data_IF_702374182136
#
_entry.id   IF_702374182136
#
_cell.length_a   1.000
_cell.length_b   1.000
_cell.length_c   1.000
_cell.angle_alpha   90.00
_cell.angle_beta   90.00
_cell.angle_gamma   90.00
#
_symmetry.space_group_name_H-M   'P 1'
#
loop_
_entity.id
_entity.type
_entity.pdbx_description
1 polymer ?
#
# COMPACT_ATOMS: atom_id res chain seq x y z
N UNK A 1 -3.98 -23.87 -2.10
CA UNK A 1 -4.77 -22.94 -2.72
C UNK A 1 -4.53 -21.83 -1.99
N UNK A 2 -3.44 -20.93 -1.76
CA UNK A 2 -3.56 -19.69 -0.88
C UNK A 2 -4.62 -18.60 -1.56
N UNK A 3 -5.23 -18.41 -2.21
CA UNK A 3 -6.14 -17.96 -3.21
C UNK A 3 -5.92 -16.64 -3.71
N UNK A 4 -4.71 -16.57 -3.74
CA UNK A 4 -3.66 -15.23 -4.75
C UNK A 4 -4.10 -15.57 -6.11
N UNK A 5 -3.40 -14.57 -7.18
CA UNK A 5 -3.10 -14.46 -7.87
C UNK A 5 -2.30 -15.79 -8.82
N UNK A 6 -1.30 -15.96 -7.84
CA UNK A 6 -0.69 -16.98 -7.92
C UNK A 6 -1.35 -18.49 -8.89
N UNK A 7 -2.22 -18.49 -7.81
CA UNK A 7 -2.78 -19.92 -7.53
C UNK A 7 -3.47 -20.08 -8.52
N UNK A 8 -4.24 -18.92 -9.83
CA UNK A 8 -5.08 -18.90 -10.95
C UNK A 8 -4.36 -18.20 -12.29
N UNK A 9 -2.81 -18.45 -11.88
CA UNK A 9 -1.81 -18.64 -13.08
C UNK A 9 -2.08 -17.22 -13.67
N UNK A 10 -2.48 -15.93 -12.78
CA UNK A 10 -2.56 -15.00 -13.68
C UNK A 10 -1.38 -14.07 -13.32
N UNK A 11 -0.23 -14.61 -13.56
CA UNK A 11 1.09 -13.48 -13.32
C UNK A 11 2.19 -13.46 -14.33
N UNK A 12 2.66 -12.57 -15.04
CA UNK A 12 4.07 -12.18 -15.98
C UNK A 12 4.60 -11.07 -15.70
N UNK A 13 5.01 -12.00 -14.35
CA UNK A 13 6.77 -11.53 -13.85
C UNK A 13 7.84 -12.20 -14.12
N UNK A 14 9.25 -12.07 -13.66
CA UNK A 14 10.14 -13.17 -13.98
C UNK A 14 11.18 -13.39 -12.55
N UNK A 15 10.53 -12.74 -11.83
CA UNK A 15 11.54 -12.07 -10.92
C UNK A 15 10.76 -13.08 -9.17
N UNK A 16 11.28 -14.17 -8.43
CA UNK A 16 11.35 -14.60 -7.61
C UNK A 16 10.60 -13.92 -6.38
N UNK A 17 9.10 -14.49 -5.83
CA UNK A 17 8.66 -13.86 -4.90
C UNK A 17 9.66 -14.25 -3.36
N UNK A 18 9.39 -13.28 -2.39
CA UNK A 18 9.93 -13.54 -0.66
C UNK A 18 9.27 -14.53 -0.69
N UNK A 19 9.38 -15.13 0.57
CA UNK A 19 9.21 -16.34 1.23
C UNK A 19 7.63 -16.20 1.46
N UNK A 20 7.00 -15.11 2.22
CA UNK A 20 5.57 -14.87 2.02
C UNK A 20 4.72 -14.28 1.32
N UNK A 21 5.65 -13.63 0.10
CA UNK A 21 5.27 -12.68 -1.01
C UNK A 21 3.82 -11.94 -0.40
N UNK A 22 5.17 -11.29 0.17
CA UNK A 22 4.35 -9.87 1.22
C UNK A 22 5.36 -8.94 1.40
N UNK A 23 4.98 -7.63 1.67
CA UNK A 23 5.80 -6.63 1.95
C UNK A 23 6.87 -6.51 2.99
N UNK A 24 6.20 -7.13 4.28
CA UNK A 24 6.74 -8.28 5.28
C UNK A 24 8.25 -9.22 4.94
N UNK A 25 7.99 -9.52 3.50
CA UNK A 25 9.61 -10.22 3.29
C UNK A 25 10.73 -9.16 3.93
N UNK A 26 10.31 -7.62 3.61
CA UNK A 26 11.84 -7.26 3.95
C UNK A 26 11.89 -6.51 5.45
N UNK A 27 13.11 -7.35 5.65
CA UNK A 27 13.62 -7.81 6.83
C UNK A 27 13.13 -6.01 7.74
N UNK A 28 12.34 -6.39 8.73
CA UNK A 28 11.88 -5.75 10.13
C UNK A 28 10.71 -4.40 9.62
N UNK A 29 10.14 -4.80 8.69
CA UNK A 29 8.62 -4.01 8.13
C UNK A 29 7.08 -5.38 9.21
N UNK A 30 6.93 -4.51 8.99
CA UNK A 30 5.27 -5.24 9.77
C UNK A 30 4.21 -4.31 9.44
N UNK A 31 2.95 -5.03 9.48
CA UNK A 31 1.51 -4.68 9.20
C UNK A 31 0.53 -4.89 9.88
N UNK A 32 -0.76 -4.05 10.02
CA UNK A 32 -1.52 -4.42 11.15
C UNK A 32 -2.69 -4.08 10.84
N UNK A 33 -3.71 -4.57 10.60
CA UNK A 33 -5.11 -4.48 10.47
C UNK A 33 -6.44 -4.09 11.56
N UNK A 34 -6.91 -3.00 11.45
CA UNK A 34 -8.24 -2.72 12.24
C UNK A 34 -9.65 -2.98 11.24
N UNK A 35 -10.40 -3.59 11.26
CA UNK A 35 -11.35 -3.77 10.17
C UNK A 35 -12.87 -3.51 11.26
N UNK A 36 -13.19 -2.69 10.38
CA UNK A 36 -14.53 -1.89 11.03
C UNK A 36 -15.63 -2.43 10.35
N UNK A 37 -16.59 -3.84 10.82
CA UNK A 37 -17.88 -3.96 10.16
C UNK A 37 -19.36 -4.07 10.92
N UNK A 38 -20.22 -3.12 10.56
CA UNK A 38 -21.42 -3.24 11.51
C UNK A 38 -22.32 -2.32 10.68
N UNK A 39 -23.35 -3.01 10.09
CA UNK A 39 -24.64 -2.38 9.43
C UNK A 39 -23.58 -1.73 8.30
N UNK A 40 -24.01 -0.38 7.27
CA UNK A 40 -23.35 0.08 6.62
C UNK A 40 -22.11 0.28 6.98
N UNK A 41 -21.43 0.32 8.16
CA UNK A 41 -19.94 0.66 8.17
C UNK A 41 -19.48 -0.52 7.48
N UNK A 42 -18.10 -0.52 6.91
CA UNK A 42 -17.37 -1.22 6.08
C UNK A 42 -15.91 -0.01 5.69
N UNK A 43 -15.54 -0.08 6.80
CA UNK A 43 -13.95 0.27 6.51
C UNK A 43 -12.35 -0.13 7.98
N UNK A 44 -11.92 0.78 7.62
CA UNK A 44 -11.51 0.13 9.03
C UNK A 44 -9.76 1.14 8.74
N UNK A 45 -8.71 0.82 9.21
CA UNK A 45 -7.27 1.13 9.30
C UNK A 45 -6.04 0.06 9.11
N UNK A 46 -4.99 0.45 8.53
CA UNK A 46 -4.14 -0.25 7.87
C UNK A 46 -2.59 0.21 8.43
N UNK A 47 -2.02 -0.31 9.13
CA UNK A 47 -0.64 0.39 9.26
C UNK A 47 0.51 -0.69 8.97
N UNK A 48 1.53 0.04 8.04
CA UNK A 48 2.97 -0.39 8.39
C UNK A 48 3.95 0.13 8.82
N UNK A 49 4.50 -0.28 9.64
CA UNK A 49 5.76 -0.03 10.38
C UNK A 49 6.92 -0.51 9.38
N UNK A 50 7.89 0.41 9.81
CA UNK A 50 9.25 0.24 8.74
C UNK A 50 10.04 -0.65 9.65
N UNK A 51 10.10 -0.54 11.09
CA UNK A 51 11.34 -1.29 11.83
C UNK A 51 10.70 -0.94 13.67
N UNK A 52 10.73 -2.55 14.19
CA UNK A 52 10.82 -1.95 15.55
C UNK A 52 11.08 -0.97 16.39
N UNK A 53 12.18 0.02 16.18
CA UNK A 53 12.83 0.80 16.81
C UNK A 53 11.49 2.38 17.07
N UNK A 54 12.01 3.42 17.69
CA UNK A 54 11.56 4.35 17.98
C UNK A 54 11.50 4.81 16.19
N UNK A 55 10.53 5.45 15.23
CA UNK A 55 11.07 5.83 14.44
C UNK A 55 11.31 7.63 14.04
N UNK A 56 10.76 7.99 15.03
CA UNK A 56 10.79 9.73 15.29
C UNK A 56 12.42 9.65 15.43
N UNK A 57 12.80 8.82 16.06
CA UNK A 57 14.81 8.98 16.60
C UNK A 57 15.09 8.50 15.69
N UNK A 58 15.11 7.39 14.60
CA UNK A 58 15.78 6.34 14.08
C UNK A 58 14.72 6.64 13.13
N UNK A 59 14.57 7.60 12.19
CA UNK A 59 13.77 7.62 10.58
C UNK A 59 14.49 6.74 9.26
N UNK A 60 13.68 6.40 8.17
CA UNK A 60 14.30 5.72 7.22
C UNK A 60 14.10 6.55 6.27
N UNK A 61 14.88 6.19 5.23
CA UNK A 61 15.00 7.05 3.51
C UNK A 61 13.68 6.75 3.48
N UNK A 62 12.89 7.56 2.67
CA UNK A 62 11.69 7.67 2.68
C UNK A 62 11.25 8.74 1.19
N UNK A 63 10.56 8.30 0.09
CA UNK A 63 10.20 9.20 -1.10
C UNK A 63 8.45 8.83 -1.34
N UNK A 64 7.97 9.85 -2.13
CA UNK A 64 6.59 9.80 -2.54
C UNK A 64 6.73 10.11 -4.31
N UNK A 65 5.61 9.66 -5.24
CA UNK A 65 5.72 10.03 -6.42
C UNK A 65 3.58 9.89 -6.46
N UNK A 66 3.05 11.55 -6.39
CA UNK A 66 1.95 11.51 -6.49
C UNK A 66 1.39 11.59 -8.07
N UNK A 67 0.94 10.32 -8.26
CA UNK A 67 0.61 9.74 -9.94
C UNK A 67 -0.72 10.50 -10.40
N UNK A 68 -1.51 10.87 -9.68
CA UNK A 68 -2.17 11.75 -9.86
C UNK A 68 -3.39 11.80 -8.71
N UNK A 69 -3.01 13.47 -8.49
CA UNK A 69 -3.27 13.70 -6.70
C UNK A 69 -4.96 14.15 -6.39
N UNK A 70 -5.82 13.18 -6.58
CA UNK A 70 -7.08 13.41 -6.16
C UNK A 70 -7.42 13.07 -4.89
N UNK A 71 -6.18 12.32 -4.31
CA UNK A 71 -6.09 12.35 -2.91
C UNK A 71 -6.43 13.15 -1.75
N UNK A 72 -6.79 13.11 -0.51
CA UNK A 72 -6.06 13.52 0.62
C UNK A 72 -5.34 13.35 1.74
N UNK A 73 -4.42 12.88 1.18
CA UNK A 73 -3.16 12.08 2.20
C UNK A 73 -2.11 13.65 2.55
N UNK A 74 -2.01 13.05 3.90
CA UNK A 74 -1.00 13.78 5.00
C UNK A 74 0.37 13.87 5.03
N UNK A 75 1.10 14.21 5.22
CA UNK A 75 2.72 14.02 5.38
C UNK A 75 3.58 14.24 4.34
N UNK A 76 3.05 14.27 3.28
CA UNK A 76 4.01 13.61 1.96
C UNK A 76 4.83 15.28 1.70
N UNK A 77 4.56 16.46 2.09
CA UNK A 77 5.48 17.39 1.88
C UNK A 77 6.47 17.64 2.18
N UNK A 78 6.75 16.86 3.22
CA UNK A 78 8.11 16.72 4.16
C UNK A 78 8.65 15.60 4.14
N UNK A 79 8.02 14.59 3.62
CA UNK A 79 8.81 13.29 2.75
C UNK A 79 9.36 13.53 1.42
N UNK A 80 8.92 14.19 0.68
CA UNK A 80 9.41 14.98 -0.36
C UNK A 80 10.60 15.76 -0.30
N UNK A 81 10.28 16.85 0.72
CA UNK A 81 11.35 17.23 1.22
C UNK A 81 12.63 16.96 1.97
N UNK A 82 12.63 16.22 2.97
CA UNK A 82 13.64 16.14 3.84
C UNK A 82 13.73 14.33 3.43
N UNK A 83 13.00 14.14 2.62
CA UNK A 83 13.44 12.35 2.01
C UNK A 83 13.54 11.41 3.24
N UNK A 84 12.48 11.71 4.10
CA UNK A 84 12.63 10.59 5.30
C UNK A 84 11.14 10.80 5.89
N UNK A 85 11.17 9.54 6.14
CA UNK A 85 9.77 8.57 7.28
C UNK A 85 10.31 8.77 8.80
N UNK A 86 9.20 9.44 9.49
CA UNK A 86 9.51 9.54 10.98
C UNK A 86 8.39 9.34 11.99
N UNK A 87 6.99 8.57 10.98
CA UNK A 87 6.26 7.42 11.71
C UNK A 87 5.90 6.33 11.05
N UNK A 88 5.24 5.12 11.75
CA UNK A 88 4.71 4.27 10.81
C UNK A 88 3.76 5.03 9.56
N UNK A 89 3.40 4.30 8.58
CA UNK A 89 2.33 4.94 7.23
C UNK A 89 1.30 3.86 8.26
N UNK A 90 -0.19 5.03 8.16
CA UNK A 90 -1.43 4.36 7.99
C UNK A 90 -2.06 4.82 7.11
N UNK A 91 -2.91 3.46 6.93
CA UNK A 91 -4.19 3.80 5.55
C UNK A 91 -5.62 4.27 6.12
N UNK A 92 -6.07 4.28 5.58
CA UNK A 92 -7.69 4.39 5.79
C UNK A 92 -8.58 5.09 4.83
N UNK A 93 -9.74 5.11 5.26
CA UNK A 93 -10.75 5.91 4.31
C UNK A 93 -10.62 7.73 4.13
N UNK A 94 -11.19 8.49 3.43
CA UNK A 94 -10.94 9.54 3.22
C UNK A 94 -10.94 10.78 4.28
N UNK A 95 -11.88 10.16 5.15
CA UNK A 95 -12.29 11.27 6.10
C UNK A 95 -11.60 10.37 7.52
N UNK A 96 -11.23 9.75 6.95
CA UNK A 96 -10.57 9.14 8.46
C UNK A 96 -8.96 9.63 8.45
N UNK A 97 -8.68 10.31 7.60
CA UNK A 97 -6.83 10.91 7.19
C UNK A 97 -6.67 11.77 8.82
N UNK A 98 -7.71 12.60 9.11
CA UNK A 98 -7.24 13.41 10.33
C UNK A 98 -7.36 13.08 11.39
N UNK A 99 -7.90 12.05 11.98
CA UNK A 99 -8.30 11.42 13.45
C UNK A 99 -7.02 10.28 12.77
N UNK A 100 -6.45 9.61 11.92
CA UNK A 100 -5.19 8.43 12.25
C UNK A 100 -4.14 10.02 11.44
N UNK A 101 -4.03 10.58 11.17
CA UNK A 101 -2.53 11.76 11.77
C UNK A 101 -2.78 11.97 13.41
N UNK A 102 -3.80 12.39 13.77
CA UNK A 102 -4.16 12.62 15.51
C UNK A 102 -3.40 11.28 16.35
N UNK A 103 -3.43 10.39 15.44
CA UNK A 103 -3.49 8.92 16.68
C UNK A 103 -1.80 8.96 15.92
N UNK A 104 -1.52 9.21 15.42
CA UNK A 104 0.51 9.24 15.23
C UNK A 104 1.20 10.20 15.69
N UNK A 105 0.25 11.59 16.45
CA UNK A 105 1.35 12.30 16.40
C UNK A 105 0.55 11.80 18.15
N UNK A 106 0.16 11.53 18.61
CA UNK A 106 -0.31 11.31 19.72
C UNK A 106 0.60 10.09 20.39
N UNK A 107 1.25 9.12 19.48
CA UNK A 107 1.85 8.18 19.39
C UNK A 107 3.16 8.45 19.64
N UNK A 108 4.00 9.16 18.51
CA UNK A 108 4.91 9.94 18.45
C UNK A 108 5.00 10.58 19.79
N UNK A 109 4.63 11.75 20.60
CA UNK A 109 4.61 11.99 21.33
C UNK A 109 4.72 11.12 22.89
N UNK A 110 4.06 10.19 23.13
CA UNK A 110 3.86 8.88 24.38
C UNK A 110 5.40 8.37 24.03
N UNK A 111 5.41 8.15 23.07
CA UNK A 111 7.37 7.44 22.97
C UNK A 111 8.27 8.59 23.22
N UNK A 112 8.11 9.55 22.77
CA UNK A 112 9.23 11.40 22.52
C UNK A 112 8.91 12.31 23.31
N UNK A 113 8.26 12.42 24.54
CA UNK A 113 7.42 13.60 25.40
C UNK A 113 7.97 15.08 25.18
N UNK A 114 9.50 15.07 24.17
CA UNK A 114 10.06 16.45 24.50
C UNK A 114 9.71 17.24 22.75
N UNK A 115 9.00 16.18 21.74
CA UNK A 115 8.54 16.56 20.21
C UNK A 115 7.64 17.76 20.91
N UNK A 116 7.87 18.95 19.87
CA UNK A 116 7.17 20.14 20.17
C UNK A 116 7.33 20.85 21.80
N UNK A 117 8.63 20.94 21.92
CA UNK A 117 8.91 21.34 23.53
C UNK A 117 10.34 21.39 23.34
N UNK A 118 11.48 20.72 23.67
CA UNK A 118 12.60 20.50 23.62
C UNK A 118 13.73 19.93 22.14
N UNK A 119 12.36 19.48 21.53
CA UNK A 119 12.50 19.13 19.71
C UNK A 119 11.45 19.51 18.72
N UNK A 120 11.65 19.49 17.49
CA UNK A 120 11.00 19.51 16.49
C UNK A 120 9.93 18.90 16.78
N UNK A 121 8.78 19.39 15.82
CA UNK A 121 7.66 18.76 15.83
C UNK A 121 8.17 17.41 15.27
N UNK A 122 6.54 16.38 14.56
CA UNK A 122 6.22 15.41 13.90
C UNK A 122 5.57 15.21 12.80
N UNK A 123 5.68 14.64 11.34
CA UNK A 123 5.08 14.62 10.64
C UNK A 123 4.56 12.95 10.10
N UNK A 124 3.36 13.15 10.68
CA UNK A 124 2.05 12.08 10.23
C UNK A 124 2.00 11.63 9.26
N UNK A 125 2.77 10.50 8.56
CA UNK A 125 1.63 10.25 7.09
C UNK A 125 0.88 9.13 6.86
N UNK A 126 -0.19 9.60 6.62
CA UNK A 126 -1.47 9.32 6.32
C UNK A 126 -2.18 9.05 4.41
N UNK A 127 -2.12 8.08 4.28
CA UNK A 127 -2.98 8.14 2.89
C UNK A 127 -3.99 7.44 2.92
N UNK A 128 -5.37 7.56 1.87
CA UNK A 128 -6.20 6.88 1.79
C UNK A 128 -7.10 6.53 0.45
N UNK A 129 -8.23 6.06 0.28
CA UNK A 129 -9.05 5.99 -0.63
C UNK A 129 -10.71 5.71 -0.28
N UNK A 130 -11.36 6.15 -0.86
CA UNK A 130 -12.78 6.46 -0.75
C UNK A 130 -13.24 5.16 -0.89
N UNK A 131 -14.01 5.10 0.01
CA UNK A 131 -14.72 3.31 0.43
C UNK A 131 -16.45 3.98 0.40
N UNK A 132 -16.67 4.85 0.19
CA UNK A 132 -17.86 5.82 0.12
C UNK A 132 -19.24 4.50 -0.71
N UNK A 133 -18.71 4.13 -1.82
CA UNK A 133 -20.05 3.35 -2.15
C UNK A 133 -20.64 1.67 -1.16
N UNK A 134 -19.33 1.14 -0.33
CA UNK A 134 -19.99 0.03 0.38
C UNK A 134 -19.51 0.80 2.00
N UNK A 135 -19.36 2.01 1.91
CA UNK A 135 -19.03 2.37 3.63
C UNK A 135 -19.77 3.60 3.76
N UNK A 136 -20.73 3.75 4.74
CA UNK A 136 -21.15 5.14 5.59
C UNK A 136 -20.50 5.89 5.59
N UNK A 137 -19.47 6.50 4.75
CA UNK A 137 -17.85 7.26 5.13
C UNK A 137 -18.24 8.43 6.00
N UNK A 138 -19.69 9.09 5.92
CA UNK A 138 -20.20 10.58 6.66
C UNK A 138 -20.42 9.94 8.15
N UNK A 139 -20.79 8.72 8.72
CA UNK A 139 -20.60 8.27 9.93
C UNK A 139 -19.32 8.34 10.60
N UNK A 140 -18.07 8.98 9.53
CA UNK A 140 -16.60 8.88 10.39
C UNK A 140 -16.33 7.78 11.08
N UNK A 141 -16.39 6.63 11.16
CA UNK A 141 -16.40 5.78 12.28
C UNK A 141 -15.16 5.12 12.37
N UNK A 142 -14.00 5.55 11.96
CA UNK A 142 -12.87 5.73 12.19
C UNK A 142 -12.07 6.36 13.06
N UNK A 143 -11.62 5.56 14.76
CA UNK A 143 -11.32 6.71 15.90
C UNK A 143 -9.89 6.16 16.01
N UNK A 144 -8.98 7.27 17.25
CA UNK A 144 -7.70 7.42 17.21
C UNK A 144 -7.33 5.57 17.46
N UNK A 145 -8.39 5.02 18.22
CA UNK A 145 -8.21 3.85 18.91
C UNK A 145 -7.51 2.71 18.19
N UNK A 146 -8.82 2.80 16.58
CA UNK A 146 -8.88 1.85 15.90
C UNK A 146 -7.36 2.22 15.05
N UNK A 147 -6.62 3.04 14.98
CA UNK A 147 -5.26 3.51 14.49
C UNK A 147 -4.37 2.45 15.42
N UNK A 148 -4.85 3.13 16.56
CA UNK A 148 -3.72 2.62 17.87
C UNK A 148 -4.05 0.98 17.88
N UNK A 149 -4.86 0.18 17.73
CA UNK A 149 -4.89 -1.68 17.46
C UNK A 149 -4.50 -1.66 16.24
N UNK A 150 -4.68 -1.26 14.91
CA UNK A 150 -3.76 -1.02 14.13
C UNK A 150 -2.22 -1.46 14.53
N UNK A 151 -1.53 -0.61 14.87
CA UNK A 151 -0.26 -0.66 15.39
C UNK A 151 0.22 -1.29 15.63
N UNK A 152 -0.25 -1.43 17.38
CA UNK A 152 0.03 -2.42 18.29
C UNK A 152 -0.29 -3.97 17.60
N UNK A 153 -1.35 -4.52 16.66
CA UNK A 153 -0.82 -5.61 16.09
C UNK A 153 -0.41 -6.38 15.04
N UNK A 154 0.28 -4.88 15.00
CA UNK A 154 1.15 -5.52 13.31
C UNK A 154 2.02 -6.42 13.88
N UNK A 155 1.93 -7.17 12.33
CA UNK A 155 3.33 -8.27 12.38
C UNK A 155 3.64 -9.04 11.12
N UNK A 156 3.93 -10.03 10.74
CA UNK A 156 4.67 -10.33 9.94
C UNK A 156 3.36 -10.83 9.18
N UNK A 157 2.52 -11.61 9.61
CA UNK A 157 1.37 -12.00 8.65
C UNK A 157 1.03 -11.27 7.67
N UNK A 158 0.36 -11.02 7.16
CA UNK A 158 -0.16 -10.05 6.22
C UNK A 158 -1.70 -10.55 5.65
N UNK A 159 -3.19 -10.14 6.26
CA UNK A 159 -4.02 -10.55 5.41
C UNK A 159 -4.22 -9.83 4.15
N UNK A 160 -4.90 -9.98 3.01
CA UNK A 160 -5.28 -9.27 1.88
C UNK A 160 -7.14 -9.72 1.90
N UNK A 161 -7.56 -8.60 1.06
CA UNK A 161 -8.94 -8.50 0.63
C UNK A 161 -9.53 -7.49 1.72
N UNK A 162 -10.93 -8.27 2.41
CA UNK A 162 -11.67 -7.16 2.81
C UNK A 162 -11.12 -6.91 4.38
N UNK A 163 -10.18 -6.27 4.60
CA UNK A 163 -9.38 -6.10 6.15
C UNK A 163 -9.07 -4.89 6.11
N UNK A 164 -9.06 -3.85 7.43
CA UNK A 164 -8.13 -2.91 7.49
C UNK A 164 -8.94 -1.82 6.86
N UNK A 165 -8.12 -0.81 6.22
CA UNK A 165 -8.18 0.44 5.06
C UNK A 165 -9.02 -0.50 4.26
N UNK A 166 -8.88 -1.56 3.30
CA UNK A 166 -9.34 -2.29 2.37
C UNK A 166 -10.62 -2.80 2.40
N UNK A 167 -10.90 -2.56 3.82
CA UNK A 167 -12.41 -3.13 4.03
C UNK A 167 -13.98 -2.65 2.73
N UNK A 168 -14.07 -1.88 2.82
CA UNK A 168 -15.15 -1.69 1.70
C UNK A 168 -14.66 -0.84 0.70
N UNK A 169 -13.22 -1.24 -0.03
CA UNK A 169 -12.53 -0.88 -1.43
C UNK A 169 -13.27 -1.51 -2.20
N UNK A 170 -13.14 -0.82 -3.54
CA UNK A 170 -13.79 -1.74 -4.59
C UNK A 170 -12.95 -0.91 -6.25
N UNK A 171 -12.35 -2.12 -6.92
CA UNK A 171 -11.39 -1.64 -7.64
C UNK A 171 -11.87 -2.37 -9.35
N UNK A 172 -11.98 -2.04 -10.18
CA UNK A 172 -12.29 -2.38 -11.36
C UNK A 172 -13.81 -2.96 -11.52
N UNK A 173 -14.67 -2.54 -10.58
CA UNK A 173 -15.99 -2.75 -10.48
C UNK A 173 -16.16 -4.24 -9.67
N UNK A 174 -15.20 -4.96 -9.30
CA UNK A 174 -15.51 -5.99 -8.47
C UNK A 174 -14.76 -5.55 -7.05
N UNK A 175 -14.91 -6.13 -5.91
CA UNK A 175 -14.15 -5.92 -4.75
C UNK A 175 -12.92 -5.75 -4.65
N UNK A 176 -12.21 -4.81 -4.17
CA UNK A 176 -10.55 -4.27 -4.47
C UNK A 176 -10.19 -4.66 -3.05
N UNK A 177 -9.40 -3.87 -2.30
CA UNK A 177 -8.88 -4.11 -0.65
C UNK A 177 -7.18 -4.50 -0.66
N UNK A 178 -6.94 -4.61 0.36
CA UNK A 178 -5.91 -4.86 0.71
C UNK A 178 -5.00 -5.57 -0.22
N UNK A 179 -3.86 -5.85 -0.95
CA UNK A 179 -3.11 -7.06 -1.61
C UNK A 179 -1.15 -6.91 -1.56
N UNK A 180 -0.78 -7.76 -1.44
CA UNK A 180 0.90 -7.54 -1.07
C UNK A 180 1.50 -8.84 -2.43
N UNK A 181 2.69 -8.15 -2.40
CA UNK A 181 3.35 -8.96 -2.97
C UNK A 181 4.91 -8.34 -2.88
N UNK A 182 5.96 -9.80 -2.93
CA UNK A 182 7.56 -9.02 -2.96
C UNK A 182 8.19 -9.88 -4.16
N UNK A 183 9.26 -9.58 -4.49
CA UNK A 183 10.12 -10.04 -5.38
C UNK A 183 11.76 -10.20 -4.18
N UNK A 184 12.29 -11.00 -4.33
CA UNK A 184 13.95 -11.52 -4.07
C UNK A 184 14.65 -11.19 -5.29
N UNK A 185 16.01 -10.96 -4.57
CA UNK A 185 17.15 -10.81 -5.62
C UNK A 185 18.58 -11.12 -5.28
N UNK A 186 19.51 -10.66 -6.02
CA UNK A 186 20.74 -10.75 -5.45
C UNK A 186 21.51 -9.76 -6.11
N UNK A 187 22.18 -8.84 -4.64
CA UNK A 187 23.71 -7.80 -4.76
C UNK A 187 24.66 -7.93 -4.20
N UNK A 188 25.55 -8.26 -4.87
CA UNK A 188 26.82 -8.37 -4.20
C UNK A 188 26.96 -9.65 -2.95
N UNK A 189 25.81 -10.88 -4.12
CA UNK A 189 26.29 -11.78 -3.05
C UNK A 189 25.02 -12.46 -1.87
N UNK A 190 24.29 -11.11 -1.69
CA UNK A 190 23.73 -11.11 -0.90
C UNK A 190 22.42 -11.43 -1.27
N UNK A 191 20.75 -11.79 -0.22
CA UNK A 191 19.89 -11.79 -0.59
C UNK A 191 18.94 -10.06 -0.19
N UNK A 192 18.51 -9.97 -1.34
CA UNK A 192 17.35 -8.42 -0.98
C UNK A 192 15.89 -8.47 -1.34
N UNK A 193 15.49 -7.57 -0.95
CA UNK A 193 13.71 -7.68 -1.04
C UNK A 193 13.41 -6.10 -1.59
N UNK A 194 12.17 -6.71 -1.94
CA UNK A 194 11.43 -5.30 -2.48
C UNK A 194 9.52 -5.75 -2.28
N UNK A 195 9.28 -5.22 -1.32
CA UNK A 195 7.94 -5.66 -1.16
C UNK A 195 6.90 -4.46 -1.82
N UNK A 196 5.45 -4.85 -2.09
CA UNK A 196 4.26 -3.45 -2.15
C UNK A 196 3.57 -4.52 -1.43
N UNK A 197 2.62 -3.20 -0.63
CA UNK A 197 1.39 -3.29 -0.14
C UNK A 197 0.69 -2.43 -0.93
N UNK A 198 -0.70 -2.82 -1.19
CA UNK A 198 -1.53 -1.76 -2.39
C UNK A 198 -3.10 -1.79 -1.76
N UNK A 199 -3.74 -0.59 -1.50
CA UNK A 199 -4.96 -0.33 -1.29
C UNK A 199 -5.68 0.03 -2.60
N UNK A 200 -6.83 -1.22 -2.90
CA UNK A 200 -7.06 -1.18 -4.30
C UNK A 200 -8.72 -0.65 -4.28
N UNK A 201 -8.62 0.74 -4.65
CA UNK A 201 -10.12 1.50 -5.25
C UNK A 201 -10.12 2.15 -6.71
N UNK A 202 -9.53 1.71 -7.66
CA UNK A 202 -9.66 2.62 -8.78
C UNK A 202 -9.63 1.16 -10.42
N UNK A 203 -10.21 1.81 -11.15
CA UNK A 203 -10.55 1.25 -12.04
C UNK A 203 -11.84 0.79 -12.48
N UNK A 204 -12.53 1.49 -14.10
CA UNK A 204 -13.85 1.17 -14.53
C UNK A 204 -13.60 0.02 -14.44
N UNK A 205 -14.81 -0.83 -14.26
CA UNK A 205 -15.69 -2.34 -14.67
C UNK A 205 -15.70 -2.58 -16.38
N UNK A 206 -14.98 -3.60 -16.65
CA UNK A 206 -14.70 -3.91 -18.00
C UNK A 206 -12.88 -3.36 -18.10
N UNK A 207 -12.44 -2.03 -17.30
CA UNK A 207 -11.08 -1.70 -18.19
C UNK A 207 -10.18 -2.91 -17.47
N UNK A 208 -10.07 -3.96 -16.54
CA UNK A 208 -9.44 -4.91 -15.99
C UNK A 208 -8.58 -5.84 -17.26
N UNK A 209 -7.67 -5.80 -17.19
CA UNK A 209 -6.56 -6.70 -18.32
C UNK A 209 -5.88 -7.28 -17.39
N UNK A 210 -5.88 -8.88 -17.59
CA UNK A 210 -5.29 -9.74 -16.82
C UNK A 210 -3.82 -10.23 -17.95
N UNK A 211 -2.98 -10.68 -16.94
CA UNK A 211 -1.84 -10.76 -17.62
C UNK A 211 -2.04 -12.21 -18.64
N UNK A 212 -3.26 -13.00 -18.37
CA UNK A 212 -2.73 -13.82 -19.75
C UNK A 212 -3.77 -13.59 -21.21
N UNK A 213 -4.29 -11.66 -21.17
CA UNK A 213 -5.10 -10.85 -21.93
C UNK A 213 -6.58 -10.86 -22.01
N UNK A 214 -7.37 -11.95 -20.72
CA UNK A 214 -8.42 -11.52 -20.59
C UNK A 214 -9.20 -10.64 -20.08
N UNK A 215 -10.53 -10.35 -20.04
CA UNK A 215 -10.95 -9.10 -19.50
C UNK A 215 -12.13 -9.32 -19.00
N UNK A 216 -11.62 -9.54 -17.65
CA UNK A 216 -12.99 -10.17 -16.38
C UNK A 216 -13.59 -8.45 -16.74
N UNK A 217 -15.27 -8.76 -16.73
CA UNK A 217 -15.76 -7.69 -16.41
C UNK A 217 -17.34 -8.01 -15.39
N UNK A 218 -17.97 -7.26 -14.18
CA UNK A 218 -18.82 -7.51 -13.09
C UNK A 218 -19.62 -7.33 -13.59
N UNK A 219 -20.16 -6.88 -14.80
CA UNK A 219 -21.53 -6.84 -15.60
C UNK A 219 -22.37 -5.11 -14.95
N UNK A 220 -21.17 -4.55 -14.35
CA UNK A 220 -21.57 -3.26 -13.89
C UNK A 220 -21.86 -2.24 -14.71
N UNK A 221 -22.75 -1.23 -14.90
CA UNK A 221 -22.58 -0.35 -15.47
C UNK A 221 -21.23 0.50 -15.53
N UNK A 222 -20.84 1.22 -16.72
CA UNK A 222 -19.48 1.94 -16.69
C UNK A 222 -20.31 3.18 -16.37
N UNK A 223 -19.06 3.62 -15.12
CA UNK A 223 -19.60 4.87 -14.43
C UNK A 223 -17.71 5.61 -14.57
N UNK A 224 -17.74 7.14 -14.64
CA UNK A 224 -16.69 7.67 -14.67
C UNK A 224 -15.58 7.48 -13.65
N UNK A 225 -14.18 7.41 -13.93
CA UNK A 225 -13.49 6.67 -12.92
C UNK A 225 -13.18 8.36 -11.75
N UNK A 226 -13.34 7.73 -10.56
CA UNK A 226 -13.59 8.09 -9.59
C UNK A 226 -12.92 7.55 -8.61
N UNK A 227 -11.94 6.71 -8.48
CA UNK A 227 -11.13 5.70 -7.72
C UNK A 227 -10.08 6.39 -6.83
N UNK A 228 -9.48 5.60 -6.23
CA UNK A 228 -8.05 5.94 -5.65
C UNK A 228 -6.97 4.40 -5.92
N UNK A 229 -5.91 4.73 -5.47
CA UNK A 229 -4.62 3.51 -5.12
C UNK A 229 -3.55 3.98 -4.57
N UNK A 230 -3.42 3.41 -3.28
CA UNK A 230 -2.00 3.63 -2.50
C UNK A 230 -1.17 2.48 -2.72
N UNK A 231 0.02 2.69 -2.90
CA UNK A 231 1.05 1.98 -3.15
C UNK A 231 2.25 2.19 -2.06
N UNK A 232 2.19 1.44 -1.33
CA UNK A 232 3.23 1.34 -0.25
C UNK A 232 4.41 0.42 -0.84
N UNK A 233 5.67 1.30 -0.69
CA UNK A 233 6.80 0.30 -1.07
C UNK A 233 7.89 0.01 -0.09
N UNK A 234 8.33 -1.17 -0.17
CA UNK A 234 9.57 -1.32 1.07
C UNK A 234 10.72 -1.99 -0.07
N UNK A 235 11.59 -1.60 0.81
CA UNK A 235 13.15 -2.50 0.49
C UNK A 235 14.42 -2.63 1.52
N UNK A 236 15.34 -3.42 1.34
CA UNK A 236 16.10 -3.52 1.87
C UNK A 236 18.03 -3.30 1.41
N UNK A 237 17.28 -2.39 0.42
CA UNK A 237 18.37 -1.91 -0.88
C UNK A 237 19.11 -0.50 -0.53
N UNK A 238 20.22 -0.43 0.02
CA UNK A 238 20.86 1.21 0.31
C UNK A 238 20.45 2.06 -0.79
N UNK A 239 19.55 3.48 -0.48
CA UNK A 239 19.59 4.14 -1.42
C UNK A 239 19.87 5.67 -1.40
N UNK A 240 19.80 6.46 -2.04
CA UNK A 240 19.21 7.53 -2.30
C UNK A 240 18.29 7.83 -2.22
N UNK A 241 17.98 9.15 -1.67
CA UNK A 241 16.22 9.72 -2.16
C UNK A 241 15.51 9.35 -3.67
N UNK A 242 16.63 10.27 -4.15
CA UNK A 242 16.50 10.51 -5.50
C UNK A 242 16.17 8.68 -6.38
N UNK A 243 16.76 8.15 -5.99
CA UNK A 243 16.85 6.19 -6.79
C UNK A 243 15.42 6.02 -5.89
N UNK A 244 14.82 5.88 -4.80
CA UNK A 244 14.10 5.53 -4.15
C UNK A 244 13.03 6.61 -4.92
N UNK A 245 12.95 7.42 -4.99
CA UNK A 245 11.63 8.02 -5.77
C UNK A 245 11.82 7.84 -7.08
N UNK A 246 12.43 7.55 -7.59
CA UNK A 246 12.48 6.82 -9.41
C UNK A 246 12.22 5.54 -9.27
N UNK A 247 12.45 4.70 -8.11
CA UNK A 247 11.91 3.10 -8.11
C UNK A 247 10.42 3.09 -7.79
N UNK A 248 9.74 4.04 -6.68
CA UNK A 248 8.49 4.16 -6.22
C UNK A 248 7.17 4.55 -7.35
N UNK A 249 7.99 5.40 -8.69
CA UNK A 249 7.37 5.83 -9.57
C UNK A 249 7.05 4.11 -10.47
N UNK A 250 7.73 3.61 -10.24
CA UNK A 250 7.40 2.46 -11.31
C UNK A 250 6.43 1.02 -10.83
N UNK A 251 5.82 1.89 -9.63
CA UNK A 251 4.57 1.30 -9.19
C UNK A 251 3.68 1.38 -10.22
N UNK A 252 3.60 2.98 -10.52
CA UNK A 252 2.73 3.34 -11.64
C UNK A 252 2.63 2.18 -12.85
N UNK A 253 3.60 2.37 -12.91
CA UNK A 253 3.70 0.99 -14.43
C UNK A 253 3.36 -0.07 -14.58
N UNK A 254 2.72 -0.71 -13.21
CA UNK A 254 2.41 -1.99 -12.47
C UNK A 254 0.86 -1.90 -12.52
N UNK A 255 0.79 -0.60 -12.17
CA UNK A 255 -1.25 -0.47 -12.61
C UNK A 255 -1.45 -0.37 -13.68
N UNK A 256 -0.80 0.10 -14.78
CA UNK A 256 -0.80 0.51 -15.97
C UNK A 256 -0.97 -0.72 -16.99
N UNK A 257 -0.30 -1.88 -16.36
CA UNK A 257 -0.65 -3.29 -17.11
C UNK A 257 -1.65 -3.68 -16.77
N UNK A 258 -2.73 -3.59 -15.81
CA UNK A 258 -3.92 -3.83 -15.50
C UNK A 258 -4.59 -3.24 -16.16
N UNK A 259 -4.87 -2.08 -17.07
CA UNK A 259 -5.83 -1.13 -17.74
C UNK A 259 -6.11 -0.09 -16.76
N UNK A 260 -4.87 0.35 -15.97
CA UNK A 260 -5.33 1.72 -15.09
C UNK A 260 -4.90 2.89 -16.26
N UNK A 261 -5.52 3.67 -16.27
CA UNK A 261 -4.84 4.93 -17.19
C UNK A 261 -4.92 6.23 -16.30
N UNK A 262 -5.07 6.37 -14.85
CA UNK A 262 -4.98 7.72 -14.06
C UNK A 262 -5.87 8.40 -13.78
N UNK A 263 -7.32 7.89 -14.51
CA UNK A 263 -8.31 8.60 -14.07
C UNK A 263 -8.32 9.82 -13.42
N UNK A 264 -9.23 10.95 -14.06
CA UNK A 264 -9.48 12.12 -13.52
C UNK A 264 -9.64 12.10 -11.81
N UNK A 265 -10.84 11.32 -11.56
CA UNK A 265 -11.23 11.39 -10.41
C UNK A 265 -10.68 10.32 -9.23
N UNK A 266 -9.49 9.85 -9.61
CA UNK A 266 -8.44 8.59 -9.06
C UNK A 266 -7.18 9.07 -7.88
N UNK A 267 -7.61 9.60 -6.34
CA UNK A 267 -6.37 9.61 -6.13
C UNK A 267 -5.24 8.55 -5.93
N UNK A 268 -4.50 8.44 -7.10
CA UNK A 268 -3.20 7.85 -7.58
C UNK A 268 -1.67 7.98 -6.73
N UNK A 269 -1.39 7.50 -5.64
CA UNK A 269 -0.16 7.83 -5.14
C UNK A 269 0.89 6.42 -4.24
N UNK A 270 2.03 6.96 -5.08
CA UNK A 270 3.43 5.80 -4.50
C UNK A 270 3.90 6.23 -3.05
N UNK A 271 4.18 5.70 -2.39
CA UNK A 271 4.93 6.03 -0.94
C UNK A 271 6.02 4.77 -1.06
N UNK A 272 7.64 5.25 -1.35
CA UNK A 272 8.18 4.09 -0.90
C UNK A 272 9.27 4.36 0.34
N UNK A 273 10.09 3.34 1.12
CA UNK A 273 10.89 3.21 2.34
C UNK A 273 12.27 2.37 1.88
N UNK A 274 13.56 2.76 1.90
CA UNK A 274 14.32 1.97 2.38
C UNK A 274 14.63 1.64 3.75
N UNK A 275 14.48 0.38 3.86
CA UNK A 275 14.96 -0.22 5.70
C UNK A 275 16.38 0.11 6.01
N UNK A 276 17.42 0.09 4.54
CA UNK A 276 18.70 -0.01 4.53
C UNK A 276 19.84 1.13 5.08
N UNK A 277 19.47 2.11 5.49
CA UNK A 277 19.72 3.26 6.04
C UNK A 277 19.03 3.85 6.76
N UNK A 278 19.17 4.28 7.96
CA UNK A 278 18.43 5.40 8.93
C UNK A 278 19.30 6.36 9.19
N UNK A 279 18.51 7.39 9.95
CA UNK A 279 18.41 8.48 10.32
C UNK A 279 18.54 8.85 11.58
N UNK A 280 19.19 9.28 12.36
CA UNK A 280 19.20 9.39 14.01
C UNK A 280 19.03 11.18 13.75
N UNK A 281 17.94 11.51 14.87
CA UNK A 281 17.00 12.41 14.76
C UNK A 281 17.91 13.32 15.63
N UNK A 282 19.02 12.96 16.13
CA UNK A 282 20.10 13.87 17.40
C UNK A 282 21.19 13.51 17.09
N UNK A 283 21.74 13.10 15.70
CA UNK A 283 22.84 12.96 15.07
C UNK A 283 23.69 14.68 15.93
N UNK A 284 24.80 14.26 16.03
CA UNK A 284 25.64 15.18 15.98
C UNK A 284 26.95 15.91 15.14
N UNK A 285 27.03 15.11 14.34
CA UNK A 285 27.86 14.69 13.49
C UNK A 285 27.64 15.48 12.46
N UNK A 286 28.46 16.60 11.67
CA UNK A 286 28.30 17.65 11.14
C UNK A 286 28.65 16.73 9.48
N UNK A 287 28.95 15.48 9.16
CA UNK A 287 29.21 14.71 7.96
C UNK A 287 28.28 13.05 8.34
N UNK A 288 27.94 12.78 7.45
CA UNK A 288 27.04 11.04 7.84
C UNK A 288 27.46 10.58 6.80
N UNK A 289 28.18 9.16 6.29
CA UNK A 289 28.33 8.71 5.12
C UNK A 289 26.92 7.61 5.01
N UNK A 290 26.51 7.78 4.17
CA UNK A 290 25.56 6.49 3.63
C UNK A 290 25.58 5.66 2.61
N UNK A 291 25.85 3.93 2.78
CA UNK A 291 25.82 3.52 1.71
C UNK A 291 24.66 3.34 -0.07
N UNK A 292 24.89 3.64 -0.82
CA UNK A 292 23.73 3.80 -1.92
C UNK A 292 24.10 2.33 -2.85
N UNK A 293 22.99 2.34 -3.63
CA UNK A 293 23.12 1.28 -4.57
C UNK A 293 23.83 2.08 -5.50
N UNK A 294 24.75 1.22 -6.59
CA UNK A 294 25.49 1.94 -7.87
C UNK A 294 24.17 1.73 -8.44
N UNK A 295 23.71 2.70 -9.28
CA UNK A 295 23.31 3.33 -10.10
C UNK A 295 22.91 2.56 -11.00
N UNK A 296 24.23 2.07 -12.34
CA UNK A 296 23.55 0.98 -13.00
C UNK A 296 22.92 -0.67 -12.87
N UNK A 297 22.54 -0.82 -11.47
CA UNK A 297 21.86 -2.10 -10.71
C UNK A 297 20.01 -1.47 -10.26
N UNK A 298 19.72 -0.35 -10.67
CA UNK A 298 18.75 0.27 -10.58
C UNK A 298 17.36 -0.49 -10.78
N UNK A 299 18.00 -1.34 -12.38
CA UNK A 299 16.84 -1.89 -13.30
C UNK A 299 16.10 -2.66 -12.65
N UNK A 300 16.73 -3.59 -11.85
CA UNK A 300 16.56 -4.81 -11.24
C UNK A 300 15.17 -4.34 -9.68
N UNK A 301 16.00 -3.23 -9.38
CA UNK A 301 14.54 -2.26 -9.08
C UNK A 301 13.22 -2.20 -9.19
N UNK A 302 13.30 -1.56 -10.56
CA UNK A 302 12.53 -0.90 -11.15
C UNK A 302 11.62 -1.94 -11.76
N UNK A 303 11.94 -3.04 -12.62
CA UNK A 303 11.05 -4.75 -11.96
C UNK A 303 10.49 -4.91 -11.17
N UNK A 304 11.01 -5.22 -10.02
CA UNK A 304 10.70 -5.57 -9.38
C UNK A 304 9.70 -5.17 -8.71
N UNK A 305 9.42 -3.28 -8.54
CA UNK A 305 8.20 -2.48 -8.20
C UNK A 305 7.44 -2.81 -9.14
N UNK A 306 7.46 -2.92 -10.78
CA UNK A 306 6.55 -3.00 -11.38
C UNK A 306 5.90 -4.09 -11.12
N UNK A 307 6.28 -5.94 -11.22
CA UNK A 307 5.60 -6.87 -11.05
C UNK A 307 4.98 -7.38 -9.44
N UNK A 308 6.05 -6.51 -8.29
CA UNK A 308 4.90 -6.35 -7.35
C UNK A 308 3.92 -5.75 -7.05
N UNK A 309 3.98 -4.46 -7.85
CA UNK A 309 2.80 -4.15 -8.03
C UNK A 309 1.41 -4.84 -8.67
N UNK A 310 1.79 -5.16 -10.25
CA UNK A 310 0.98 -5.53 -10.83
C UNK A 310 0.26 -7.09 -9.94
N UNK A 311 1.11 -7.78 -9.26
CA UNK A 311 0.82 -9.17 -8.09
C UNK A 311 0.03 -8.44 -7.06
N UNK A 312 0.39 -7.52 -6.46
CA UNK A 312 -0.55 -7.47 -4.94
C UNK A 312 -1.47 -6.31 -5.72
N UNK A 313 -1.75 -5.67 -6.79
CA UNK A 313 -3.10 -5.38 -7.12
C UNK A 313 -3.86 -6.81 -7.34
N UNK A 314 -3.62 -7.54 -8.22
CA UNK A 314 -4.19 -8.81 -8.15
C UNK A 314 -4.74 -9.95 -7.13
N UNK A 315 -3.61 -9.91 -5.81
CA UNK A 315 -3.77 -10.57 -4.62
C UNK A 315 -4.98 -9.80 -3.82
N UNK A 316 -4.87 -8.71 -3.99
CA UNK A 316 -6.10 -7.56 -3.18
C UNK A 316 -7.36 -8.25 -3.96
N UNK A 317 -7.51 -8.24 -5.62
CA UNK A 317 -8.81 -9.02 -6.05
C UNK A 317 -9.20 -10.13 -5.70
N UNK A 318 -8.41 -10.77 -5.71
CA UNK A 318 -8.53 -12.92 -5.41
C UNK A 318 -8.63 -12.78 -4.34
N UNK A 319 -8.09 -12.06 -3.34
CA UNK A 319 -8.44 -12.32 -2.03
C UNK A 319 -9.70 -11.52 -1.45
N UNK A 320 -10.06 -10.63 -2.04
CA UNK A 320 -11.51 -10.20 -1.57
C UNK A 320 -12.76 -11.10 -1.89
N UNK A 321 -13.32 -11.02 -0.65
CA UNK A 321 -14.75 -11.96 -0.75
C UNK A 321 -15.98 -10.38 -1.29
N UNK A 322 -17.38 -11.44 -1.83
CA UNK A 322 -17.89 -10.31 -2.65
C UNK A 322 -18.80 -9.84 -1.17
N UNK A 323 -19.15 -8.42 -1.38
CA UNK A 323 -19.67 -7.42 -0.41
C UNK A 323 -20.98 -6.83 -0.51
N UNK A 324 -22.08 -6.70 -0.08
CA UNK A 324 -22.82 -6.03 0.05
C UNK A 324 -22.52 -4.73 1.16
N UNK A 325 -22.71 -3.53 0.72
CA UNK A 325 -22.65 -2.50 1.46
C UNK A 325 -23.85 -1.18 1.18
N UNK A 326 -23.42 0.05 1.81
CA UNK A 326 -24.09 0.89 1.70
C UNK A 326 -25.25 1.03 0.31
N UNK A 327 -24.80 1.57 -0.63
CA UNK A 327 -24.94 1.65 -2.03
C UNK A 327 -24.99 0.96 -2.63
N UNK A 328 -24.13 -0.28 -2.79
CA UNK A 328 -23.43 -1.03 -3.84
C UNK A 328 -23.06 -2.58 -3.07
N UNK A 329 -23.37 -3.29 -4.58
CA UNK A 329 -23.03 -4.47 -4.45
C UNK A 329 -21.70 -5.23 -5.12
N UNK A 330 -20.68 -5.44 -4.74
CA UNK A 330 -19.04 -6.26 -5.22
C UNK A 330 -19.09 -7.40 -5.59
N UNK A 331 -18.93 -8.19 -6.57
CA UNK A 331 -18.83 -9.38 -6.76
C UNK A 331 -16.91 -9.65 -6.46
N UNK A 332 -16.89 -10.70 -5.80
CA UNK A 332 -14.92 -10.93 -5.47
C UNK A 332 -14.53 -11.37 -7.67
N UNK A 333 -13.15 -11.54 -7.57
CA UNK A 333 -12.33 -11.89 -8.71
C UNK A 333 -12.52 -13.02 -9.16
N UNK A 334 -12.11 -13.38 -7.31
CA UNK A 334 -11.94 -15.07 -7.85
C UNK A 334 -13.46 -16.02 -8.46
N UNK A 335 -14.97 -15.76 -7.94
CA UNK A 335 -15.45 -15.93 -7.88
C UNK A 335 -15.88 -15.81 -9.73
N UNK A 336 -15.35 -15.00 -10.23
CA UNK A 336 -15.49 -14.38 -11.95
C UNK A 336 -14.40 -15.46 -12.11
N UNK A 337 -13.17 -16.06 -11.87
CA UNK A 337 -12.73 -16.60 -12.29
C UNK A 337 -12.76 -18.13 -11.97
N UNK A 338 -13.49 -18.89 -11.07
CA UNK A 338 -14.12 -20.04 -10.79
C UNK A 338 -15.39 -19.91 -11.84
N UNK A 339 -16.04 -19.10 -11.90
CA UNK A 339 -17.32 -19.26 -13.63
C UNK A 339 -16.91 -19.86 -14.91
N UNK A 340 -15.78 -18.81 -14.77
CA UNK A 340 -14.95 -18.72 -16.46
C UNK A 340 -14.21 -20.60 -16.58
N UNK A 341 -13.46 -20.79 -15.44
CA UNK A 341 -12.93 -22.58 -15.70
C UNK A 341 -14.20 -23.23 -15.58
N UNK A 342 -15.43 -23.10 -14.88
CA UNK A 342 -16.54 -23.81 -15.02
C UNK A 342 -16.73 -24.25 -16.48
N UNK A 343 -17.04 -22.83 -16.84
CA UNK A 343 -17.72 -22.52 -18.43
C UNK A 343 -16.70 -23.41 -19.73
N UNK A 344 -15.27 -23.42 -19.27
CA UNK A 344 -14.17 -23.61 -20.22
C UNK A 344 -13.31 -25.17 -19.65
N UNK A 345 -14.07 -25.64 -19.49
CA UNK A 345 -13.75 -27.04 -19.06
C UNK A 345 -13.98 -28.04 -20.22
N UNK A 346 -13.59 -28.00 -21.35
CA UNK A 346 -14.38 -28.78 -22.95
C UNK A 346 -12.82 -28.76 -23.54
#
# INVERSE_FOLDING_TARGET
>A
MTGKARDYGIICGIMQPGDNNAITDVPGVRVGHRTLRNGDINTGVTAIIPHDGNIYRRKVLAACDVINGFGKSTGLVQVEELGTLETPILLTNTFGVGTCANALIREAIAGNPDIGRTTATVNPVVLECNDGPLNDIQAMAVTEADAQEALQIAGTDVSEGNVGAGTGMSCFGFKGGIGTSSRQFELDGKVHHLGVLALTNFGRAGDLVLPDGRRPSPKAEAQPEKGSVILVLATDVPMEHRQLKRVTRRCGAGLARLGAFWGHGSGDIAIGFSTAVTFDHDETRDVVEIAVLNENRIDTLFRAAVECTQEAVLNSMCMAEPMRGRAANRRSLAGWLADWLESNKD
#
